data_IF_291576317615
#
_entry.id   IF_291576317615
#
_cell.length_a   1.000
_cell.length_b   1.000
_cell.length_c   1.000
_cell.angle_alpha   90.00
_cell.angle_beta   90.00
_cell.angle_gamma   90.00
#
_symmetry.space_group_name_H-M   'P 1'
#
loop_
_entity.id
_entity.type
_entity.pdbx_description
1 polymer ?
#
# COMPACT_ATOMS: atom_id res chain seq x y z
N UNK A 1 -14.40 -39.73 36.24
CA UNK A 1 -13.62 -38.49 36.60
C UNK A 1 -13.60 -38.03 34.76
N UNK A 2 -13.97 -37.84 34.51
CA UNK A 2 -14.38 -37.14 33.11
C UNK A 2 -12.87 -35.56 32.88
N UNK A 3 -12.46 -35.63 31.79
CA UNK A 3 -11.64 -34.27 32.13
C UNK A 3 -12.06 -33.68 30.79
N UNK A 4 -12.73 -33.11 30.26
CA UNK A 4 -13.54 -32.46 28.73
C UNK A 4 -12.15 -31.65 29.00
N UNK A 5 -10.99 -31.47 27.84
CA UNK A 5 -10.37 -30.50 27.13
C UNK A 5 -11.28 -29.76 26.74
N UNK A 6 -10.76 -28.08 26.83
CA UNK A 6 -11.34 -26.86 25.87
C UNK A 6 -10.64 -27.12 24.54
N UNK A 7 -11.32 -26.19 23.71
CA UNK A 7 -10.78 -26.12 22.21
C UNK A 7 -9.91 -24.74 21.99
N UNK A 8 -8.61 -24.64 22.24
CA UNK A 8 -7.79 -23.57 22.54
C UNK A 8 -8.29 -22.67 20.75
N UNK A 9 -8.39 -21.78 21.16
CA UNK A 9 -8.39 -20.91 19.74
C UNK A 9 -7.50 -20.57 18.81
N UNK A 10 -7.26 -20.96 17.79
CA UNK A 10 -6.38 -20.80 16.52
C UNK A 10 -6.18 -19.52 16.32
N UNK A 11 -5.18 -18.89 16.27
CA UNK A 11 -5.09 -17.50 15.89
C UNK A 11 -5.05 -17.59 14.16
N UNK A 12 -5.83 -16.25 14.20
CA UNK A 12 -6.63 -16.30 12.91
C UNK A 12 -5.26 -15.69 11.71
N UNK A 13 -3.51 -15.32 12.43
CA UNK A 13 -2.94 -14.30 11.76
C UNK A 13 -1.97 -14.82 10.29
N UNK A 14 -2.68 -15.76 9.70
CA UNK A 14 -1.54 -16.75 8.43
C UNK A 14 -2.46 -16.61 7.12
N UNK A 15 -3.71 -16.39 7.33
CA UNK A 15 -4.91 -16.37 6.68
C UNK A 15 -4.48 -15.23 5.12
N UNK A 16 -4.47 -14.50 5.65
CA UNK A 16 -4.92 -12.81 4.99
C UNK A 16 -4.16 -12.63 3.11
N UNK A 17 -3.51 -13.27 3.03
CA UNK A 17 -2.31 -12.71 2.20
C UNK A 17 -2.83 -12.99 0.74
N UNK A 18 -3.62 -14.39 0.61
CA UNK A 18 -4.66 -14.59 -0.63
C UNK A 18 -5.55 -14.32 -1.19
N UNK A 19 -6.19 -13.21 -0.21
CA UNK A 19 -6.76 -12.45 -0.72
C UNK A 19 -6.91 -11.22 -1.10
N UNK A 20 -5.35 -10.63 -1.41
CA UNK A 20 -4.73 -9.28 -1.92
C UNK A 20 -5.51 -8.79 -2.78
N UNK A 21 -5.91 -7.32 -3.48
CA UNK A 21 -6.17 -6.66 -4.50
C UNK A 21 -5.75 -5.33 -4.62
N UNK A 22 -5.36 -5.12 -6.11
CA UNK A 22 -4.70 -3.92 -6.41
C UNK A 22 -4.97 -3.53 -7.74
N UNK A 23 -4.94 -2.08 -7.26
CA UNK A 23 -4.72 -1.28 -8.99
C UNK A 23 -3.24 -1.72 -9.34
N UNK A 24 -3.08 -1.04 -10.44
CA UNK A 24 -1.72 -1.00 -10.70
C UNK A 24 -1.28 0.38 -9.51
N UNK A 25 -1.26 1.56 -9.22
CA UNK A 25 -0.78 2.22 -8.53
C UNK A 25 -1.06 1.19 -7.19
N UNK A 26 -2.21 0.62 -6.46
CA UNK A 26 -1.83 0.69 -4.93
C UNK A 26 -0.81 -0.60 -5.22
N UNK A 27 -0.64 -1.56 -6.02
CA UNK A 27 0.38 -2.76 -6.00
C UNK A 27 1.67 -2.11 -6.10
N UNK A 28 2.05 -1.18 -6.67
CA UNK A 28 3.21 -0.14 -6.73
C UNK A 28 3.46 0.54 -5.18
N UNK A 29 2.63 0.78 -4.45
CA UNK A 29 2.45 1.27 -2.92
C UNK A 29 3.05 0.55 -2.16
N UNK A 30 1.91 -1.51 -2.21
CA UNK A 30 2.00 -2.24 -1.68
C UNK A 30 3.79 -2.77 -1.87
N UNK A 31 4.21 -3.07 -2.82
CA UNK A 31 5.72 -3.03 -3.37
C UNK A 31 6.64 -1.98 -2.35
N UNK A 32 6.38 -0.54 -2.27
CA UNK A 32 7.66 0.24 -1.60
C UNK A 32 7.57 -0.08 -0.21
N UNK A 33 6.12 -0.02 0.62
CA UNK A 33 5.62 0.06 1.39
C UNK A 33 5.62 -1.23 2.43
N UNK A 34 5.50 -2.25 1.95
CA UNK A 34 4.39 -3.21 2.59
C UNK A 34 4.96 -4.67 2.54
N UNK A 35 5.60 -4.85 0.96
CA UNK A 35 6.37 -6.48 0.91
C UNK A 35 7.10 -7.03 1.62
N UNK A 36 7.57 -6.56 2.46
CA UNK A 36 8.91 -7.05 3.19
C UNK A 36 8.26 -7.56 5.05
N UNK A 37 6.96 -6.83 5.14
CA UNK A 37 6.28 -6.70 6.14
C UNK A 37 5.21 -8.21 5.96
N UNK A 38 5.59 -8.87 5.10
CA UNK A 38 4.05 -10.13 4.90
C UNK A 38 4.83 -11.29 5.31
N UNK A 39 6.34 -11.54 5.42
CA UNK A 39 6.26 -13.07 5.93
C UNK A 39 7.54 -13.18 6.91
N UNK A 40 7.45 -12.15 7.88
CA UNK A 40 8.61 -12.00 9.07
C UNK A 40 7.76 -11.91 10.17
N UNK A 41 7.71 -13.01 10.62
CA UNK A 41 7.61 -13.50 12.08
C UNK A 41 8.06 -12.20 12.64
N UNK A 42 7.81 -11.59 14.33
CA UNK A 42 8.16 -10.75 15.29
C UNK A 42 9.97 -10.89 15.77
N UNK A 43 10.70 -11.34 15.04
CA UNK A 43 12.30 -11.50 15.30
C UNK A 43 12.76 -10.34 15.36
N UNK A 44 13.47 -9.89 16.67
CA UNK A 44 14.28 -8.98 16.87
C UNK A 44 15.33 -7.98 16.75
N UNK A 45 15.12 -7.93 15.55
CA UNK A 45 16.08 -7.06 14.68
C UNK A 45 15.06 -6.55 13.30
N UNK A 46 14.06 -5.54 13.97
CA UNK A 46 13.48 -5.12 13.04
C UNK A 46 14.02 -3.87 12.93
N UNK A 47 15.24 -3.82 11.73
CA UNK A 47 16.16 -3.33 10.82
C UNK A 47 15.36 -2.82 9.24
N UNK A 48 14.75 -3.76 9.08
CA UNK A 48 14.20 -3.55 7.75
C UNK A 48 13.12 -2.73 7.41
N UNK A 49 12.41 -2.57 7.95
CA UNK A 49 10.95 -1.60 7.72
C UNK A 49 11.16 -0.10 7.50
N UNK A 50 11.89 -0.18 6.31
CA UNK A 50 11.88 1.16 5.83
C UNK A 50 11.06 1.35 4.39
N UNK A 51 10.18 2.54 4.16
CA UNK A 51 9.86 2.68 2.55
C UNK A 51 10.71 2.29 1.62
N UNK A 52 10.78 1.56 1.02
CA UNK A 52 12.03 0.91 -0.35
C UNK A 52 12.00 2.63 -1.32
N UNK A 53 13.13 2.99 -1.36
CA UNK A 53 13.44 3.83 -2.47
C UNK A 53 14.13 3.27 -4.02
N UNK A 54 13.67 2.87 -4.54
CA UNK A 54 13.61 1.48 -6.02
C UNK A 54 14.78 3.30 -6.90
N UNK A 55 15.74 2.59 -7.23
CA UNK A 55 16.58 3.15 -8.41
C UNK A 55 16.51 1.70 -9.73
N UNK A 56 16.21 2.16 -10.57
CA UNK A 56 16.43 1.79 -11.95
C UNK A 56 17.61 1.71 -12.59
N UNK A 57 18.41 0.54 -12.68
CA UNK A 57 19.48 -0.09 -12.82
C UNK A 57 19.85 -0.34 -14.58
N UNK A 58 21.09 -0.09 -15.04
CA UNK A 58 20.98 -0.53 -16.43
C UNK A 58 20.54 -1.85 -17.21
N UNK A 59 19.63 -1.96 -17.74
CA UNK A 59 19.04 -3.38 -18.35
C UNK A 59 19.99 -4.03 -19.17
N UNK A 60 20.06 -5.35 -19.39
CA UNK A 60 20.50 -6.39 -20.09
C UNK A 60 19.73 -6.07 -21.07
N UNK A 61 20.15 -6.79 -22.37
CA UNK A 61 19.11 -7.00 -23.84
C UNK A 61 17.88 -7.33 -23.30
N UNK A 62 17.04 -6.67 -24.09
CA UNK A 62 14.97 -6.80 -23.89
C UNK A 62 14.51 -6.93 -22.65
N UNK A 63 14.84 -6.86 -21.24
CA UNK A 63 14.64 -7.28 -20.03
C UNK A 63 13.67 -6.46 -19.68
N UNK A 64 13.24 -6.23 -18.70
CA UNK A 64 13.10 -4.50 -18.12
C UNK A 64 13.99 -4.48 -17.01
N UNK A 65 14.59 -3.23 -16.47
CA UNK A 65 15.79 -2.87 -15.95
C UNK A 65 15.60 -3.68 -14.15
N UNK A 66 16.80 -3.98 -13.52
CA UNK A 66 16.62 -3.99 -11.98
C UNK A 66 16.56 -3.09 -11.46
N UNK A 67 15.73 -3.22 -10.53
CA UNK A 67 15.40 -1.85 -9.52
C UNK A 67 16.00 -2.66 -8.57
N UNK A 68 16.64 -1.91 -7.48
CA UNK A 68 17.90 -1.54 -6.38
C UNK A 68 16.91 -0.70 -5.66
N UNK A 69 16.57 -1.27 -4.28
CA UNK A 69 16.50 0.32 -3.32
C UNK A 69 18.14 0.89 -2.53
N UNK A 70 17.48 1.98 -2.53
CA UNK A 70 18.85 2.63 -1.57
C UNK A 70 19.62 2.82 -0.67
N UNK A 71 18.07 2.24 -0.18
CA UNK A 71 18.66 1.75 1.46
C UNK A 71 19.25 0.86 2.05
N UNK A 72 18.70 -0.44 1.84
CA UNK A 72 18.74 -1.41 2.07
C UNK A 72 19.60 -2.62 1.10
N UNK A 73 19.20 -1.91 -0.47
CA UNK A 73 19.50 -2.80 -1.54
C UNK A 73 19.00 -3.99 -1.89
N UNK A 74 18.00 -4.08 -1.11
CA UNK A 74 17.18 -5.12 -2.13
C UNK A 74 16.81 -4.80 -3.32
N UNK A 75 16.84 -5.99 -4.40
CA UNK A 75 16.57 -6.20 -5.03
C UNK A 75 15.21 -6.33 -5.75
N UNK A 76 14.16 -5.55 -6.09
CA UNK A 76 13.10 -5.80 -6.65
C UNK A 76 13.22 -6.16 -8.37
N UNK A 77 13.10 -7.58 -9.07
CA UNK A 77 12.33 -8.43 -9.46
C UNK A 77 10.85 -8.17 -10.63
N UNK A 78 10.72 -7.53 -11.35
CA UNK A 78 9.31 -7.77 -12.27
C UNK A 78 9.46 -8.45 -13.45
N UNK A 79 8.72 -9.78 -14.17
CA UNK A 79 8.50 -10.02 -14.62
C UNK A 79 7.39 -10.12 -15.27
N UNK A 80 7.09 -9.49 -16.72
CA UNK A 80 5.74 -9.44 -17.17
C UNK A 80 5.53 -10.97 -18.12
N UNK A 81 4.23 -12.24 -17.25
CA UNK A 81 4.33 -13.11 -17.82
C UNK A 81 3.71 -13.41 -19.37
N UNK A 82 2.61 -12.42 -19.30
CA UNK A 82 1.89 -12.17 -20.48
C UNK A 82 2.30 -10.89 -21.22
N UNK A 83 2.51 -10.69 -22.28
CA UNK A 83 2.47 -9.81 -22.77
C UNK A 83 0.70 -8.97 -23.17
N UNK A 84 0.87 -7.93 -22.74
CA UNK A 84 -0.63 -6.82 -22.77
C UNK A 84 -1.21 -7.35 -24.57
N UNK A 85 -2.32 -7.09 -24.04
CA UNK A 85 -3.55 -7.65 -25.64
C UNK A 85 -3.00 -5.66 -26.54
N UNK A 86 -3.10 -4.61 -25.70
CA UNK A 86 -3.09 -3.64 -25.74
C UNK A 86 -1.86 -2.49 -25.66
N UNK A 87 -2.01 -1.57 -25.34
CA UNK A 87 -1.26 -0.59 -23.77
C UNK A 87 -0.91 -1.02 -22.66
N UNK A 88 0.18 -0.65 -21.86
CA UNK A 88 -0.18 -1.80 -20.51
C UNK A 88 -0.98 -1.02 -19.73
N UNK A 89 -1.09 0.14 -19.82
CA UNK A 89 -2.20 0.64 -18.84
C UNK A 89 -3.79 0.53 -19.45
N UNK A 90 -4.20 -0.27 -20.46
CA UNK A 90 -5.25 -0.57 -20.73
C UNK A 90 -5.92 -1.61 -20.11
N UNK A 91 -6.61 -2.13 -19.61
CA UNK A 91 -7.56 -3.03 -18.96
C UNK A 91 -8.97 -3.18 -20.18
N UNK A 92 -8.80 -4.33 -20.84
CA UNK A 92 -9.99 -5.10 -21.63
C UNK A 92 -12.03 -4.75 -21.18
N UNK A 93 -11.65 -4.91 -19.34
CA UNK A 93 -12.71 -5.20 -18.56
C UNK A 93 -13.11 -4.11 -17.80
N UNK A 94 -12.06 -3.22 -17.53
CA UNK A 94 -12.49 -2.68 -16.32
C UNK A 94 -11.43 -1.27 -16.85
N UNK A 95 -11.97 -0.20 -15.95
CA UNK A 95 -11.19 1.26 -15.45
C UNK A 95 -9.44 1.23 -15.50
N UNK A 96 -8.70 0.06 -15.34
CA UNK A 96 -7.77 -0.10 -14.69
C UNK A 96 -7.33 -1.26 -14.43
N UNK A 97 -6.72 -1.99 -14.55
CA UNK A 97 -5.68 -3.14 -14.12
C UNK A 97 -6.73 -3.29 -13.03
N UNK A 98 -7.14 -4.50 -12.26
CA UNK A 98 -7.29 -5.14 -11.56
C UNK A 98 -6.92 -6.52 -10.97
N UNK A 99 -5.66 -6.64 -9.88
CA UNK A 99 -4.52 -7.67 -9.73
C UNK A 99 -4.71 -8.06 -9.02
N UNK A 100 -5.00 -9.93 -8.81
CA UNK A 100 -5.44 -10.44 -7.59
C UNK A 100 -4.05 -11.17 -7.38
N UNK A 101 -3.44 -11.42 -6.32
CA UNK A 101 -2.22 -11.95 -5.71
C UNK A 101 -2.22 -13.56 -5.51
N UNK A 102 -1.95 -14.38 -6.63
CA UNK A 102 -1.70 -15.40 -6.68
C UNK A 102 -0.57 -16.20 -5.77
N UNK A 103 0.20 -17.45 -5.51
CA UNK A 103 0.92 -17.43 -4.74
C UNK A 103 1.84 -18.41 -5.60
N UNK A 104 2.84 -18.25 -5.81
CA UNK A 104 3.93 -17.93 -5.19
C UNK A 104 4.12 -16.25 -5.90
N UNK A 105 3.88 -14.85 -5.03
CA UNK A 105 4.25 -13.88 -5.47
C UNK A 105 3.94 -13.37 -6.96
N UNK A 106 2.37 -14.24 -7.45
CA UNK A 106 2.29 -14.00 -8.75
C UNK A 106 0.86 -12.78 -8.99
N UNK A 107 1.22 -11.70 -9.61
CA UNK A 107 -0.47 -10.78 -9.93
C UNK A 107 -1.14 -10.69 -11.22
N UNK A 108 -2.10 -11.59 -11.12
CA UNK A 108 -2.66 -11.58 -12.49
C UNK A 108 -4.01 -10.45 -12.59
N UNK A 109 -4.40 -9.92 -13.38
CA UNK A 109 -5.54 -8.81 -13.90
C UNK A 109 -6.61 -9.74 -13.76
N UNK A 110 -7.59 -9.68 -13.10
CA UNK A 110 -9.11 -10.48 -13.81
C UNK A 110 -9.69 -10.39 -14.68
N UNK A 111 -9.52 -9.40 -15.21
CA UNK A 111 -10.05 -8.97 -16.48
C UNK A 111 -9.61 -9.52 -17.56
N UNK A 112 -8.26 -8.92 -17.81
CA UNK A 112 -7.40 -9.18 -19.42
C UNK A 112 -6.43 -9.95 -18.92
N UNK A 113 -6.42 -11.15 -17.96
CA UNK A 113 -5.17 -11.93 -17.82
C UNK A 113 -3.39 -11.31 -17.60
N UNK A 114 -3.29 -9.87 -17.57
CA UNK A 114 -2.11 -9.37 -17.61
C UNK A 114 -1.56 -9.88 -16.40
N UNK A 115 -0.44 -10.41 -16.46
CA UNK A 115 -0.27 -11.18 -15.39
C UNK A 115 1.85 -10.75 -15.23
N UNK A 116 1.89 -10.65 -13.59
CA UNK A 116 3.31 -9.86 -13.39
C UNK A 116 3.76 -10.82 -12.05
N UNK A 117 5.23 -11.34 -12.40
CA UNK A 117 5.73 -12.33 -11.57
C UNK A 117 6.52 -11.02 -11.08
N UNK A 118 6.60 -11.11 -9.21
CA UNK A 118 7.75 -10.30 -8.52
C UNK A 118 7.89 -11.29 -7.47
N UNK A 119 9.34 -10.72 -7.21
CA UNK A 119 10.09 -11.18 -6.26
C UNK A 119 11.09 -10.40 -5.43
N UNK A 120 11.45 -10.30 -4.36
CA UNK A 120 12.81 -9.23 -3.81
C UNK A 120 13.70 -10.60 -2.96
N UNK A 121 14.70 -9.87 -3.75
CA UNK A 121 15.85 -11.06 -3.47
C UNK A 121 16.68 -9.90 -2.45
N UNK A 122 17.28 -10.70 -1.39
CA UNK A 122 18.17 -9.86 -0.62
C UNK A 122 20.10 -9.84 -1.58
N UNK A 123 20.52 -8.35 -0.59
CA UNK A 123 21.23 -8.13 -1.35
C UNK A 123 22.57 -9.04 -1.36
N UNK A 124 23.73 -9.14 -2.52
CA UNK A 124 24.65 -9.45 -2.46
C UNK A 124 25.61 -8.98 -1.88
N UNK A 125 25.68 -7.87 -1.80
CA UNK A 125 27.03 -7.23 -0.71
C UNK A 125 25.83 -6.63 0.56
N UNK A 126 25.97 -7.15 1.71
CA UNK A 126 25.36 -6.76 2.87
C UNK A 126 25.78 -5.51 3.34
N UNK A 127 24.73 -4.67 3.68
CA UNK A 127 25.18 -3.73 4.18
C UNK A 127 26.42 -2.80 5.21
N UNK A 128 26.78 -4.42 6.04
CA UNK A 128 28.09 -4.36 6.81
C UNK A 128 29.28 -4.13 5.98
N UNK A 129 29.22 -4.79 4.92
CA UNK A 129 30.62 -4.51 4.03
C UNK A 129 30.60 -3.53 3.54
N UNK A 130 29.27 -2.49 3.23
CA UNK A 130 30.17 -0.93 3.06
C UNK A 130 30.46 0.08 4.41
N UNK A 131 29.75 -0.64 5.81
CA UNK A 131 29.99 0.25 6.57
C UNK A 131 31.19 -0.22 7.23
N UNK A 132 31.87 -1.24 7.11
CA UNK A 132 33.75 -1.54 6.92
C UNK A 132 34.09 -0.98 5.86
N UNK A 133 33.92 -0.57 4.80
CA UNK A 133 34.50 0.25 3.97
C UNK A 133 34.76 1.61 4.57
N UNK A 134 33.70 2.33 4.69
CA UNK A 134 33.65 3.35 5.13
C UNK A 134 34.63 3.86 6.79
N UNK A 135 34.39 3.23 7.51
CA UNK A 135 35.28 3.16 8.49
C UNK A 135 36.92 3.55 7.84
N UNK A 136 37.39 3.44 7.37
CA UNK A 136 38.93 3.55 6.36
C UNK A 136 38.71 4.60 5.15
N UNK A 137 37.32 4.59 4.43
CA UNK A 137 37.64 5.73 3.06
C UNK A 137 36.26 6.86 3.80
N UNK A 138 36.89 8.03 3.64
CA UNK A 138 35.83 9.02 4.28
C UNK A 138 35.05 8.92 2.88
N UNK A 139 34.18 9.30 3.19
CA UNK A 139 33.21 10.15 1.90
C UNK A 139 33.59 11.31 0.83
N UNK A 140 33.76 12.29 2.00
CA UNK A 140 34.82 13.77 1.39
C UNK A 140 35.93 13.60 1.68
N UNK A 141 36.82 14.14 0.36
CA UNK A 141 38.03 14.83 -0.14
C UNK A 141 38.21 15.80 0.74
N UNK A 142 39.08 15.87 1.62
CA UNK A 142 39.81 17.53 2.04
C UNK A 142 40.26 17.71 0.89
N UNK A 143 40.86 19.33 0.55
CA UNK A 143 41.23 19.58 -0.82
C UNK A 143 42.70 19.74 -0.26
N UNK A 144 43.32 19.37 0.65
CA UNK A 144 44.72 19.66 1.11
C UNK A 144 45.43 17.78 1.56
N UNK A 145 44.53 17.22 1.69
CA UNK A 145 45.62 15.86 2.43
C UNK A 145 45.46 14.65 0.90
N UNK A 146 47.08 14.00 1.72
CA UNK A 146 47.52 13.21 0.84
C UNK A 146 46.30 12.03 0.25
N UNK A 147 46.84 11.40 -0.83
CA UNK A 147 45.47 10.34 -1.62
C UNK A 147 45.64 9.63 -0.82
N UNK A 148 44.64 9.73 0.07
CA UNK A 148 44.38 8.54 0.55
C UNK A 148 42.79 7.83 0.03
N UNK A 149 42.76 6.60 0.15
CA UNK A 149 41.04 6.07 -0.54
C UNK A 149 40.00 6.91 -0.04
N UNK A 150 38.93 7.04 -0.87
CA UNK A 150 38.19 7.75 -0.59
C UNK A 150 36.77 6.34 -1.42
N UNK A 151 35.59 6.78 -0.71
CA UNK A 151 34.29 5.77 -0.89
C UNK A 151 34.23 6.05 -2.42
N UNK A 152 34.05 7.10 -3.05
CA UNK A 152 33.80 7.21 -4.36
C UNK A 152 34.90 6.84 -5.97
N UNK A 153 36.11 6.69 -4.73
CA UNK A 153 37.29 6.24 -6.15
C UNK A 153 36.69 5.01 -5.98
N UNK A 154 37.39 4.44 -4.55
CA UNK A 154 36.84 2.84 -4.01
C UNK A 154 35.48 1.70 -4.92
N UNK A 155 34.64 2.53 -5.28
CA UNK A 155 33.61 2.03 -5.61
C UNK A 155 33.73 2.04 -7.31
N UNK A 156 33.99 3.45 -7.48
CA UNK A 156 34.49 3.23 -8.95
C UNK A 156 35.69 2.49 -9.66
N UNK A 157 36.43 1.60 -8.72
CA UNK A 157 37.49 0.87 -9.11
C UNK A 157 36.80 -0.84 -8.90
N UNK A 158 36.05 -0.87 -8.12
CA UNK A 158 35.23 -2.09 -7.78
C UNK A 158 34.64 -2.02 -9.09
N UNK A 159 33.81 -1.00 -9.81
CA UNK A 159 33.01 -1.25 -10.50
C UNK A 159 33.63 -1.93 -12.05
N UNK A 160 34.60 -1.24 -11.96
CA UNK A 160 35.83 -1.68 -13.09
C UNK A 160 35.89 -3.36 -12.90
N UNK A 161 36.38 -3.64 -11.72
CA UNK A 161 37.00 -5.25 -11.45
C UNK A 161 35.83 -5.81 -11.99
N UNK A 162 34.56 -5.25 -11.44
CA UNK A 162 33.38 -6.09 -12.02
C UNK A 162 32.83 -5.92 -13.04
N UNK A 163 33.59 -4.59 -13.89
CA UNK A 163 32.94 -5.13 -15.62
C UNK A 163 33.74 -6.07 -16.16
N UNK A 164 35.01 -5.78 -15.59
CA UNK A 164 36.20 -7.02 -16.24
C UNK A 164 35.95 -8.36 -16.12
N UNK A 165 35.38 -8.75 -15.05
CA UNK A 165 35.06 -10.08 -14.89
C UNK A 165 33.55 -10.25 -16.06
N UNK A 166 32.59 -9.52 -15.89
CA UNK A 166 31.39 -9.40 -17.45
C UNK A 166 32.14 -9.35 -18.29
N UNK A 167 33.45 -8.83 -18.87
CA UNK A 167 33.79 -9.46 -19.52
C UNK A 167 34.59 -10.29 -20.58
N UNK A 168 34.96 -11.38 -19.26
CA UNK A 168 35.77 -12.45 -19.37
C UNK A 168 37.28 -12.31 -18.93
N UNK A 169 37.30 -11.39 -18.29
CA UNK A 169 38.90 -10.77 -18.11
C UNK A 169 38.92 -11.73 -16.28
N UNK A 170 40.17 -12.63 -17.01
CA UNK A 170 40.37 -13.48 -15.22
C UNK A 170 42.36 -12.80 -14.38
N UNK A 171 42.30 -11.86 -15.27
CA UNK A 171 43.47 -11.37 -14.75
C UNK A 171 43.77 -10.95 -12.96
N UNK A 172 44.71 -11.53 -13.02
CA UNK A 172 45.05 -11.44 -11.24
C UNK A 172 45.26 -9.73 -10.93
N UNK A 173 45.16 -9.45 -9.97
CA UNK A 173 44.96 -8.21 -9.31
C UNK A 173 46.26 -7.83 -8.15
N UNK A 174 47.42 -6.98 -9.02
CA UNK A 174 48.37 -6.90 -8.00
C UNK A 174 48.08 -6.17 -7.03
N UNK A 175 47.99 -6.19 -5.77
CA UNK A 175 47.77 -5.55 -4.13
C UNK A 175 48.57 -4.36 -4.22
N UNK A 176 50.08 -4.75 -4.71
CA UNK A 176 50.82 -3.08 -4.45
C UNK A 176 51.04 -2.56 -5.44
N UNK A 177 49.73 -2.72 -6.21
CA UNK A 177 50.06 -1.86 -7.53
C UNK A 177 49.55 0.04 -6.76
N UNK A 178 50.47 1.08 -6.91
CA UNK A 178 50.19 2.47 -6.65
C UNK A 178 48.50 2.64 -6.70
N UNK A 179 48.03 2.45 -8.09
CA UNK A 179 46.55 3.15 -8.54
C UNK A 179 45.42 2.04 -7.30
N UNK A 180 45.61 0.68 -7.33
CA UNK A 180 45.13 -0.08 -6.36
C UNK A 180 44.94 0.57 -4.75
N UNK A 181 46.45 0.85 -4.44
CA UNK A 181 46.28 1.34 -2.85
C UNK A 181 46.07 2.70 -2.54
N UNK A 182 46.36 3.72 -3.89
CA UNK A 182 45.49 4.68 -3.86
C UNK A 182 44.29 5.17 -3.95
N UNK A 183 43.47 3.95 -4.42
CA UNK A 183 41.96 4.23 -4.43
C UNK A 183 41.03 3.09 -3.61
N UNK A 184 41.82 2.22 -3.10
CA UNK A 184 41.26 0.92 -2.50
C UNK A 184 41.55 0.71 -1.03
N UNK A 185 42.98 0.74 -1.07
CA UNK A 185 43.87 0.46 -0.19
C UNK A 185 44.24 -1.18 0.10
N UNK A 186 45.47 -1.01 1.47
CA UNK A 186 44.97 -3.00 1.62
C UNK A 186 44.76 -2.91 2.89
N UNK A 187 43.33 -2.94 3.40
CA UNK A 187 42.89 -3.65 4.65
C UNK A 187 41.73 -4.96 4.58
N UNK A 188 41.26 -5.15 6.07
CA UNK A 188 40.33 -6.09 5.76
C UNK A 188 38.95 -6.01 5.21
N UNK A 189 38.67 -4.73 5.09
CA UNK A 189 37.49 -4.21 4.46
C UNK A 189 37.99 -4.54 3.14
N UNK A 190 38.62 -4.36 2.45
CA UNK A 190 39.38 -4.28 0.85
C UNK A 190 39.38 -5.85 0.83
N UNK A 191 40.15 -6.85 1.69
CA UNK A 191 40.03 -8.14 1.49
C UNK A 191 38.46 -8.79 1.69
N UNK A 192 37.42 -8.06 2.48
CA UNK A 192 35.95 -8.44 2.60
C UNK A 192 35.04 -8.36 1.16
N UNK A 193 35.53 -7.10 0.77
CA UNK A 193 34.78 -6.71 -0.34
C UNK A 193 34.85 -6.93 -1.24
N UNK A 194 36.10 -7.51 -1.90
CA UNK A 194 37.36 -8.27 -2.78
C UNK A 194 36.49 -9.89 -3.00
N UNK A 195 36.70 -10.44 -1.88
CA UNK A 195 35.92 -11.74 -1.44
C UNK A 195 34.74 -11.58 -2.09
N UNK A 196 33.68 -10.85 -1.16
CA UNK A 196 32.31 -10.45 -2.06
C UNK A 196 32.22 -10.61 -3.34
N UNK A 197 33.13 -9.63 -4.17
CA UNK A 197 33.47 -9.99 -5.47
C UNK A 197 33.53 -11.41 -6.72
N UNK A 198 34.29 -12.19 -5.34
CA UNK A 198 34.10 -13.78 -5.72
C UNK A 198 36.29 -13.80 -5.98
N UNK A 199 36.63 -12.60 -5.73
CA UNK A 199 38.88 -12.72 -5.80
C UNK A 199 38.96 -13.38 -4.42
N UNK A 200 40.14 -14.08 -4.50
CA UNK A 200 40.63 -14.74 -3.17
C UNK A 200 42.18 -13.84 -3.26
N UNK A 201 42.21 -13.42 -2.03
CA UNK A 201 43.71 -12.98 -1.51
C UNK A 201 44.61 -13.73 -1.40
N UNK A 202 46.10 -13.97 -2.24
CA UNK A 202 46.86 -14.82 -1.80
C UNK A 202 47.95 -14.08 -1.27
N UNK A 203 48.45 -14.64 0.03
CA UNK A 203 49.30 -13.90 0.76
C UNK A 203 51.04 -14.40 0.57
N UNK A 204 50.72 -15.28 -0.50
CA UNK A 204 52.67 -15.36 -0.35
C UNK A 204 53.07 -14.44 -2.13
N UNK A 205 51.86 -14.50 -2.94
CA UNK A 205 52.18 -13.44 -4.05
C UNK A 205 51.78 -12.50 -4.10
N UNK A 206 50.84 -11.59 -3.26
CA UNK A 206 50.40 -10.32 -2.33
C UNK A 206 49.37 -10.14 -3.76
N UNK A 207 49.07 -10.96 -4.54
CA UNK A 207 47.63 -11.24 -5.79
C UNK A 207 46.73 -11.38 -5.15
N UNK A 208 45.82 -10.98 -5.85
CA UNK A 208 43.98 -11.17 -5.64
C UNK A 208 44.05 -11.68 -6.97
N UNK A 209 43.42 -13.33 -6.53
CA UNK A 209 43.44 -14.14 -8.09
C UNK A 209 41.74 -14.05 -7.94
N UNK A 210 41.91 -14.10 -9.55
CA UNK A 210 40.24 -13.91 -10.00
C UNK A 210 39.48 -15.08 -10.10
N UNK A 211 38.32 -15.36 -9.78
CA UNK A 211 37.32 -16.06 -10.00
C UNK A 211 37.23 -17.06 -11.10
N UNK A 212 37.01 -18.15 -11.10
CA UNK A 212 36.90 -19.47 -12.53
C UNK A 212 35.43 -18.78 -12.86
N UNK A 213 34.95 -18.19 -14.09
CA UNK A 213 34.05 -17.49 -14.88
C UNK A 213 33.20 -19.09 -15.41
N UNK A 214 32.25 -19.17 -14.46
CA UNK A 214 30.73 -19.94 -14.91
C UNK A 214 29.98 -18.48 -15.30
N UNK A 215 28.60 -19.83 -16.69
CA UNK A 215 27.67 -19.32 -16.60
C UNK A 215 26.91 -19.12 -15.80
N UNK A 216 26.93 -19.34 -14.55
CA UNK A 216 26.04 -18.88 -13.39
C UNK A 216 26.40 -17.89 -12.44
N UNK A 217 27.79 -17.77 -12.64
CA UNK A 217 28.41 -16.07 -12.05
C UNK A 217 28.29 -15.11 -12.55
N UNK A 218 27.69 -15.02 -13.78
CA UNK A 218 27.29 -13.64 -14.85
C UNK A 218 26.32 -12.65 -14.17
N UNK A 219 25.25 -13.65 -13.61
CA UNK A 219 23.85 -13.03 -12.79
C UNK A 219 24.66 -12.22 -11.38
N UNK A 220 25.42 -13.22 -10.63
CA UNK A 220 25.98 -12.85 -9.53
C UNK A 220 26.60 -11.34 -9.98
N UNK A 221 27.40 -10.85 -10.64
CA UNK A 221 28.39 -9.63 -10.75
C UNK A 221 27.49 -8.88 -11.62
N UNK A 222 26.41 -9.35 -12.61
CA UNK A 222 25.40 -8.15 -12.96
C UNK A 222 24.66 -7.74 -11.28
N UNK A 223 24.19 -8.40 -10.29
CA UNK A 223 23.84 -7.87 -8.99
C UNK A 223 24.46 -7.24 -8.50
N UNK A 224 26.24 -7.53 -8.40
CA UNK A 224 26.93 -6.67 -7.62
C UNK A 224 27.16 -5.47 -8.26
N UNK A 225 27.31 -5.30 -9.27
CA UNK A 225 27.20 -3.97 -10.19
C UNK A 225 26.48 -2.74 -9.75
N UNK A 226 25.21 -3.75 -9.55
CA UNK A 226 24.13 -2.92 -10.16
C UNK A 226 23.87 -2.13 -8.34
N UNK A 227 23.86 -3.06 -7.04
CA UNK A 227 24.68 -2.29 -5.54
C UNK A 227 25.75 -1.63 -5.75
N UNK A 228 26.66 -1.61 -6.51
CA UNK A 228 28.00 -0.96 -6.73
C UNK A 228 26.97 0.51 -7.03
N UNK A 229 26.60 0.57 -8.14
CA UNK A 229 25.84 1.73 -9.08
C UNK A 229 25.07 2.51 -7.93
N UNK A 230 24.24 2.18 -7.32
CA UNK A 230 23.31 2.31 -5.90
C UNK A 230 24.10 3.29 -5.39
N UNK A 231 24.75 2.60 -4.58
CA UNK A 231 26.14 3.32 -3.67
C UNK A 231 26.47 4.06 -4.01
N UNK A 232 26.79 4.05 -5.10
CA UNK A 232 27.66 5.69 -6.25
C UNK A 232 26.58 6.53 -6.19
N UNK A 233 25.41 6.56 -6.52
CA UNK A 233 24.38 7.18 -6.89
C UNK A 233 24.25 7.96 -5.40
N UNK A 234 24.17 7.06 -4.32
CA UNK A 234 23.84 7.74 -2.90
C UNK A 234 24.91 8.51 -2.33
N UNK A 235 26.07 8.77 -2.82
CA UNK A 235 27.57 9.49 -2.98
C UNK A 235 27.04 10.79 -3.70
N UNK A 236 26.73 10.25 -5.33
CA UNK A 236 26.79 11.68 -6.55
C UNK A 236 26.32 12.75 -5.81
N UNK A 237 24.52 12.22 -5.01
CA UNK A 237 23.37 13.12 -5.30
C UNK A 237 23.77 14.18 -4.28
N UNK A 238 25.12 14.03 -3.39
CA UNK A 238 26.01 15.09 -3.13
C UNK A 238 27.04 15.86 -3.48
N UNK A 239 27.12 15.74 -4.73
CA UNK A 239 28.45 16.03 -5.37
C UNK A 239 28.05 16.97 -7.31
N UNK A 240 27.06 16.51 -7.66
CA UNK A 240 26.68 16.65 -8.57
C UNK A 240 27.13 16.76 -10.37
N UNK A 241 28.00 15.34 -10.24
CA UNK A 241 28.83 15.29 -11.40
C UNK A 241 27.94 14.27 -12.52
N UNK A 242 28.13 14.50 -13.67
CA UNK A 242 27.33 14.24 -14.67
C UNK A 242 27.06 13.02 -15.51
N UNK A 243 27.27 11.80 -14.69
CA UNK A 243 27.14 10.72 -15.37
C UNK A 243 25.96 9.66 -14.49
N UNK A 244 25.00 9.73 -14.73
CA UNK A 244 24.01 9.26 -14.24
C UNK A 244 23.51 7.81 -14.24
N UNK A 245 24.62 6.88 -14.38
CA UNK A 245 23.75 5.25 -15.06
C UNK A 245 22.85 4.62 -14.51
N UNK A 246 22.28 5.43 -12.93
CA UNK A 246 20.78 5.16 -12.72
C UNK A 246 19.77 6.24 -12.32
N UNK A 247 18.82 5.51 -12.44
CA UNK A 247 17.65 6.78 -12.16
C UNK A 247 16.23 6.24 -11.23
N UNK A 248 15.50 7.39 -11.01
CA UNK A 248 14.20 7.03 -10.41
C UNK A 248 13.34 5.91 -10.83
N UNK A 249 13.45 4.62 -10.17
CA UNK A 249 12.57 3.65 -10.51
C UNK A 249 11.08 3.86 -11.20
N UNK A 250 10.49 4.84 -10.40
CA UNK A 250 9.04 5.10 -10.15
C UNK A 250 8.26 5.15 -11.80
N UNK A 251 8.80 5.94 -12.41
CA UNK A 251 8.41 6.44 -13.67
C UNK A 251 8.13 4.82 -14.48
N UNK A 252 9.44 3.68 -14.36
CA UNK A 252 9.38 2.56 -15.33
C UNK A 252 8.69 2.06 -14.44
N UNK A 253 8.49 1.57 -13.31
CA UNK A 253 7.34 0.78 -12.87
C UNK A 253 5.98 1.23 -12.89
N UNK A 254 5.47 2.38 -12.96
CA UNK A 254 4.49 3.02 -13.41
C UNK A 254 4.14 2.80 -14.83
N UNK A 255 5.18 2.24 -15.88
CA UNK A 255 4.79 2.22 -17.15
C UNK A 255 4.57 0.34 -17.66
N UNK A 256 5.40 -0.48 -16.33
CA UNK A 256 5.42 -1.98 -16.05
C UNK A 256 4.15 -2.08 -15.60
N UNK A 257 3.58 -1.36 -14.81
CA UNK A 257 2.49 -2.06 -13.91
C UNK A 257 1.34 -1.60 -14.74
N UNK A 258 1.45 -0.35 -15.32
CA UNK A 258 -0.01 0.23 -15.73
C UNK A 258 -0.25 0.75 -15.81
N UNK A 259 0.23 1.82 -14.69
CA UNK A 259 -0.96 3.00 -14.34
C UNK A 259 -1.44 3.46 -14.65
N UNK A 260 -2.60 4.05 -14.83
CA UNK A 260 -3.41 5.49 -15.37
C UNK A 260 -2.97 6.52 -14.81
N UNK A 261 -1.94 7.79 -15.10
CA UNK A 261 -1.77 8.94 -13.72
C UNK A 261 -2.72 9.27 -13.71
N UNK A 262 -4.05 9.32 -14.87
CA UNK A 262 -5.12 10.21 -14.75
C UNK A 262 -6.09 9.85 -14.31
N UNK A 263 -6.06 8.71 -13.47
CA UNK A 263 -6.95 8.12 -12.59
C UNK A 263 -6.44 7.73 -11.10
N UNK A 264 -5.18 7.60 -11.19
CA UNK A 264 -5.11 7.16 -9.59
C UNK A 264 -3.22 8.06 -9.86
N UNK A 265 -2.66 8.32 -8.83
CA UNK A 265 -1.57 8.83 -8.79
C UNK A 265 -0.70 8.90 -7.47
N UNK A 266 0.83 8.22 -7.27
CA UNK A 266 1.89 8.04 -6.29
C UNK A 266 2.01 9.60 -6.60
N UNK A 267 1.90 10.00 -5.25
CA UNK A 267 2.79 11.05 -4.38
C UNK A 267 4.12 10.37 -3.85
N UNK A 268 4.95 11.49 -5.01
CA UNK A 268 6.64 10.57 -4.76
C UNK A 268 7.17 10.97 -3.42
N UNK A 269 6.54 12.34 -2.80
CA UNK A 269 7.35 12.74 -1.57
C UNK A 269 6.30 13.19 -0.52
N UNK A 270 5.29 12.45 -0.38
CA UNK A 270 4.83 12.19 0.51
C UNK A 270 5.20 11.37 1.88
N UNK A 271 5.63 11.78 2.71
CA UNK A 271 5.86 10.27 3.71
C UNK A 271 4.56 9.74 3.88
N UNK A 272 5.00 8.61 3.66
CA UNK A 272 3.71 7.79 3.79
C UNK A 272 2.76 7.88 5.76
N UNK A 273 1.84 7.95 5.36
CA UNK A 273 1.20 7.86 6.63
C UNK A 273 0.63 6.84 6.50
N UNK A 274 0.60 6.37 8.16
CA UNK A 274 -0.10 5.42 8.38
C UNK A 274 -1.37 4.97 7.59
N UNK A 275 -2.37 5.88 6.83
CA UNK A 275 -3.46 5.96 5.99
C UNK A 275 -3.12 5.72 4.80
N UNK A 276 -1.70 6.07 4.49
CA UNK A 276 -1.32 5.61 2.28
C UNK A 276 -1.34 3.71 2.41
N UNK A 277 -1.70 3.23 2.97
CA UNK A 277 -1.94 1.82 2.81
C UNK A 277 -2.92 1.45 1.89
N UNK A 278 -2.84 0.74 0.97
CA UNK A 278 -4.24 0.20 -0.14
C UNK A 278 -5.02 -0.49 0.08
N UNK A 279 -4.97 -1.10 1.76
CA UNK A 279 -6.55 -1.36 2.51
C UNK A 279 -7.44 -0.61 2.96
N UNK A 280 -6.80 0.70 2.79
CA UNK A 280 -7.62 1.55 3.27
C UNK A 280 -7.60 2.50 2.12
N UNK A 281 -7.73 2.00 1.07
CA UNK A 281 -7.93 2.36 -0.49
C UNK A 281 -8.68 1.63 -1.01
N UNK A 282 -9.45 0.55 -1.08
CA UNK A 282 -9.96 -0.75 -1.54
C UNK A 282 -8.92 -1.33 -2.69
N UNK A 283 -7.96 -1.45 -2.17
CA UNK A 283 -6.49 -1.53 -3.19
C UNK A 283 -6.09 -0.67 -3.83
N UNK A 284 -6.19 0.60 -3.73
CA UNK A 284 -5.73 1.79 -4.68
C UNK A 284 -4.84 2.88 -3.83
N UNK A 285 -5.10 3.85 -4.17
CA UNK A 285 -4.20 5.11 -3.59
C UNK A 285 -4.82 6.38 -3.34
N UNK A 286 -4.61 6.76 -2.14
CA UNK A 286 -5.64 8.10 -1.53
C UNK A 286 -5.78 8.87 -2.33
N UNK A 287 -4.95 9.08 -4.16
CA UNK A 287 -5.14 10.48 -5.22
C UNK A 287 -6.21 9.86 -6.03
N UNK A 288 -6.47 8.02 -6.03
CA UNK A 288 -7.66 7.33 -7.02
C UNK A 288 -8.95 8.71 -7.04
N UNK A 289 -9.35 8.35 -8.29
CA UNK A 289 -10.53 9.57 -8.80
C UNK A 289 -11.39 8.49 -8.53
N UNK A 290 -12.53 9.59 -7.69
CA UNK A 290 -13.80 8.89 -7.77
C UNK A 290 -14.65 7.58 -8.26
N UNK A 291 -14.42 8.00 -9.39
CA UNK A 291 -15.05 6.69 -10.37
C UNK A 291 -14.65 5.45 -10.24
N UNK A 292 -13.35 5.47 -9.96
CA UNK A 292 -12.57 4.43 -9.95
C UNK A 292 -12.46 3.72 -8.37
N UNK A 293 -12.67 4.44 -7.00
CA UNK A 293 -13.13 3.99 -6.33
C UNK A 293 -14.56 3.22 -6.14
N UNK A 294 -15.47 3.91 -6.51
CA UNK A 294 -16.75 3.63 -6.70
C UNK A 294 -16.78 1.73 -7.67
N UNK A 295 -16.22 2.05 -8.71
CA UNK A 295 -15.87 1.25 -9.63
C UNK A 295 -15.29 -0.38 -8.78
N UNK A 296 -14.23 0.45 -8.03
CA UNK A 296 -13.00 -0.60 -7.19
C UNK A 296 -14.43 -1.32 -5.98
N UNK A 297 -14.89 -0.21 -5.53
CA UNK A 297 -15.77 -1.10 -4.57
C UNK A 297 -17.23 -2.30 -4.84
N UNK A 298 -17.77 -2.16 -5.83
CA UNK A 298 -18.77 -2.37 -6.61
C UNK A 298 -17.75 -3.93 -7.00
N UNK A 299 -16.64 -4.13 -7.45
CA UNK A 299 -15.99 -4.83 -8.02
C UNK A 299 -15.63 -6.12 -6.42
N UNK A 300 -14.94 -5.14 -5.27
CA UNK A 300 -14.69 -5.99 -4.14
C UNK A 300 -16.15 -6.32 -3.68
N UNK A 301 -16.96 -5.76 -3.56
CA UNK A 301 -18.41 -7.38 -3.16
C UNK A 301 -18.51 -7.59 -3.93
N UNK A 302 -18.69 -7.47 -5.35
CA UNK A 302 -18.64 -8.84 -6.07
C UNK A 302 -17.89 -9.87 -5.67
N UNK A 303 -16.44 -10.10 -5.50
CA UNK A 303 -15.66 -10.62 -5.33
C UNK A 303 -15.58 -11.84 -3.96
N UNK A 304 -15.98 -10.24 -3.36
CA UNK A 304 -16.20 -10.89 -1.81
C UNK A 304 -17.17 -10.10 -0.61
N UNK A 305 -18.04 -10.86 -1.08
CA UNK A 305 -19.65 -10.08 -0.65
C UNK A 305 -19.41 -9.76 1.29
N UNK A 306 -18.62 -10.85 1.47
CA UNK A 306 -19.08 -11.09 2.85
C UNK A 306 -17.79 -9.74 3.91
N UNK A 307 -17.07 -9.11 3.06
CA UNK A 307 -16.39 -7.91 3.17
C UNK A 307 -17.26 -6.36 2.79
N UNK A 308 -18.15 -6.92 2.36
CA UNK A 308 -18.86 -5.63 1.82
C UNK A 308 -19.20 -4.63 3.03
N UNK A 309 -19.42 -4.65 3.92
CA UNK A 309 -19.45 -3.87 5.24
C UNK A 309 -17.93 -3.35 5.19
N UNK A 310 -16.94 -3.85 5.10
CA UNK A 310 -15.85 -3.28 5.23
C UNK A 310 -15.30 -2.02 4.07
N UNK A 311 -15.77 -2.34 2.79
CA UNK A 311 -15.22 -1.55 2.06
C UNK A 311 -16.77 -0.07 1.58
N UNK A 312 -17.94 -0.88 2.86
CA UNK A 312 -18.73 0.50 2.85
C UNK A 312 -18.03 1.20 3.37
N UNK A 313 -17.38 1.03 4.76
CA UNK A 313 -16.84 2.46 5.83
C UNK A 313 -15.69 2.85 5.26
N UNK A 314 -14.81 2.39 4.70
CA UNK A 314 -13.96 2.31 2.94
C UNK A 314 -14.59 3.55 2.54
N UNK A 315 -15.32 3.62 1.75
CA UNK A 315 -16.25 4.31 0.74
C UNK A 315 -16.47 5.17 1.40
N UNK A 316 -17.55 5.55 2.67
CA UNK A 316 -17.49 6.29 3.13
C UNK A 316 -16.46 7.35 4.05
N UNK A 317 -16.04 6.72 4.59
CA UNK A 317 -14.64 7.45 4.80
C UNK A 317 -13.90 8.84 3.99
N UNK A 318 -13.79 7.67 2.66
CA UNK A 318 -12.77 8.87 1.43
C UNK A 318 -13.92 9.52 0.97
N UNK A 319 -15.37 9.19 1.05
CA UNK A 319 -16.42 9.88 0.62
C UNK A 319 -16.45 11.33 1.74
N UNK A 320 -16.11 11.71 2.56
CA UNK A 320 -15.88 12.42 4.19
C UNK A 320 -14.35 13.33 3.45
N UNK A 321 -13.44 12.43 3.72
CA UNK A 321 -12.28 13.03 3.53
C UNK A 321 -12.23 13.75 2.59
N UNK A 322 -12.24 13.85 0.93
CA UNK A 322 -12.78 14.13 0.08
C UNK A 322 -13.79 15.67 -0.07
N UNK A 323 -14.82 15.19 0.79
CA UNK A 323 -16.02 16.31 0.95
C UNK A 323 -16.52 16.05 -0.77
N UNK A 324 -16.62 14.80 -1.30
CA UNK A 324 -17.33 14.71 -2.29
C UNK A 324 -17.92 13.99 -2.47
N UNK A 325 -19.10 14.53 -3.63
CA UNK A 325 -20.76 14.87 -3.36
C UNK A 325 -20.95 13.63 -4.42
N UNK A 326 -20.62 13.03 -5.13
CA UNK A 326 -20.19 11.79 -5.88
C UNK A 326 -19.85 10.16 -4.95
N UNK A 327 -19.20 10.56 -4.32
CA UNK A 327 -18.79 9.13 -3.52
C UNK A 327 -20.15 8.88 -2.45
N UNK A 328 -20.26 10.10 -1.59
CA UNK A 328 -21.56 10.53 -1.13
C UNK A 328 -23.02 9.65 -1.51
N UNK A 329 -23.00 10.29 -2.79
CA UNK A 329 -24.48 9.86 -3.82
C UNK A 329 -24.38 8.21 -3.62
N UNK A 330 -23.14 7.92 -4.11
CA UNK A 330 -22.64 6.33 -4.31
C UNK A 330 -23.06 5.68 -2.90
N UNK A 331 -22.58 5.73 -1.57
CA UNK A 331 -22.61 5.84 -0.49
C UNK A 331 -24.42 5.40 0.06
N UNK A 332 -25.03 6.54 -0.41
CA UNK A 332 -26.55 6.99 -0.04
C UNK A 332 -27.21 5.89 -0.61
N UNK A 333 -26.60 5.80 -2.10
CA UNK A 333 -27.34 4.24 -2.98
C UNK A 333 -27.07 3.11 -2.27
N UNK A 334 -26.29 2.84 -1.97
CA UNK A 334 -25.48 1.35 -1.61
C UNK A 334 -26.28 1.55 0.27
N UNK A 335 -26.59 2.18 0.80
CA UNK A 335 -27.33 2.06 1.58
C UNK A 335 -28.83 1.71 1.67
N UNK A 336 -29.21 2.50 0.72
CA UNK A 336 -30.85 2.55 0.49
C UNK A 336 -31.09 0.61 -0.02
N UNK A 337 -30.05 -0.05 -1.15
CA UNK A 337 -30.08 -1.53 -1.08
C UNK A 337 -29.85 -2.20 -0.41
N UNK A 338 -29.72 -1.42 1.28
CA UNK A 338 -29.25 -2.47 2.46
C UNK A 338 -27.98 -2.99 2.98
N UNK A 339 -27.05 -2.33 2.06
CA UNK A 339 -25.89 -2.55 2.30
C UNK A 339 -25.29 -1.40 3.73
N UNK A 340 -24.50 -1.88 4.55
CA UNK A 340 -24.23 -1.37 5.86
C UNK A 340 -23.11 -1.07 5.91
N UNK A 341 -22.39 -0.05 6.37
CA UNK A 341 -20.90 -0.52 6.95
C UNK A 341 -20.75 -0.83 8.60
N UNK A 342 -19.66 -1.06 9.12
CA UNK A 342 -19.70 -1.41 10.60
C UNK A 342 -19.77 -0.48 11.48
N UNK A 343 -19.16 0.82 11.07
CA UNK A 343 -19.44 2.48 11.57
C UNK A 343 -21.02 2.21 12.20
N UNK A 344 -21.63 2.34 11.04
CA UNK A 344 -23.19 2.68 11.14
C UNK A 344 -24.03 1.62 11.70
N UNK A 345 -23.19 0.33 11.80
CA UNK A 345 -23.46 -1.14 12.84
C UNK A 345 -23.74 -0.68 14.58
N UNK A 346 -22.40 -0.79 14.08
CA UNK A 346 -21.93 -0.13 15.72
C UNK A 346 -22.55 1.04 16.43
N UNK A 347 -22.95 1.94 15.76
CA UNK A 347 -23.67 2.84 16.02
C UNK A 347 -25.29 2.82 16.67
N UNK A 348 -25.77 2.28 15.76
CA UNK A 348 -27.47 1.54 15.93
C UNK A 348 -27.39 0.68 16.96
N UNK A 349 -26.60 -0.23 17.26
CA UNK A 349 -26.39 -0.43 18.87
C UNK A 349 -25.96 0.12 19.88
N UNK A 350 -25.07 0.98 19.73
CA UNK A 350 -24.73 2.08 20.92
C UNK A 350 -26.05 2.65 21.45
N UNK A 351 -26.35 3.33 20.16
CA UNK A 351 -27.69 4.19 20.70
C UNK A 351 -28.60 3.52 21.63
N UNK A 352 -29.15 2.35 21.63
CA UNK A 352 -29.76 1.37 22.39
C UNK A 352 -28.53 1.42 23.89
N UNK A 353 -27.31 1.93 24.00
CA UNK A 353 -26.79 1.61 25.12
C UNK A 353 -26.11 -0.25 25.00
N UNK A 354 -26.27 -0.69 23.99
CA UNK A 354 -26.04 -1.91 23.91
C UNK A 354 -24.85 -2.04 23.35
N UNK A 355 -23.63 -2.70 23.73
CA UNK A 355 -22.23 -3.51 23.16
C UNK A 355 -22.28 -4.02 21.95
N UNK A 356 -21.62 -2.43 21.08
CA UNK A 356 -21.78 -3.82 19.43
C UNK A 356 -20.68 -5.10 19.34
N UNK A 357 -20.13 -5.40 20.61
CA UNK A 357 -19.74 -6.32 21.27
C UNK A 357 -20.30 -8.21 21.36
N UNK A 358 -21.33 -7.36 22.16
CA UNK A 358 -22.42 -8.30 23.10
C UNK A 358 -23.34 -9.20 21.98
N UNK A 359 -22.87 -10.30 21.72
CA UNK A 359 -23.80 -10.89 20.88
C UNK A 359 -25.28 -11.75 21.38
N UNK A 360 -25.65 -11.35 22.67
CA UNK A 360 -26.63 -12.36 23.41
C UNK A 360 -27.73 -11.37 23.39
N UNK A 361 -27.66 -10.16 23.13
CA UNK A 361 -29.14 -9.00 23.12
C UNK A 361 -30.47 -9.97 22.86
N UNK A 362 -31.31 -10.28 23.47
CA UNK A 362 -32.40 -10.86 23.12
C UNK A 362 -33.46 -10.13 21.85
N UNK A 363 -34.16 -10.52 21.00
CA UNK A 363 -34.76 -9.57 20.50
C UNK A 363 -36.34 -8.84 20.99
N UNK A 364 -36.71 -9.45 22.14
CA UNK A 364 -37.53 -9.09 23.18
C UNK A 364 -37.61 -7.60 23.57
N UNK A 365 -35.79 -8.08 24.19
CA UNK A 365 -35.41 -6.78 24.69
C UNK A 365 -34.92 -5.53 23.82
N UNK A 366 -34.50 -5.75 22.62
CA UNK A 366 -34.42 -4.67 21.59
C UNK A 366 -35.89 -3.90 21.69
N UNK A 367 -37.18 -4.76 21.38
CA UNK A 367 -38.32 -4.04 20.74
C UNK A 367 -38.84 -3.30 22.59
N UNK A 368 -38.68 -3.70 23.32
CA UNK A 368 -38.82 -3.34 24.92
C UNK A 368 -38.06 -1.93 25.14
N UNK A 369 -36.49 -1.67 24.60
CA UNK A 369 -35.90 -0.85 24.28
C UNK A 369 -36.31 0.39 23.23
N UNK A 370 -36.80 -0.24 22.45
CA UNK A 370 -36.97 1.06 21.15
C UNK A 370 -38.45 1.42 21.70
N UNK A 371 -39.36 0.43 22.50
CA UNK A 371 -40.40 1.36 22.38
C UNK A 371 -40.41 2.14 23.54
N UNK A 372 -39.80 2.07 25.11
CA UNK A 372 -39.05 2.54 26.20
C UNK A 372 -38.61 4.21 25.14
N UNK A 373 -37.92 4.10 24.38
CA UNK A 373 -37.17 5.35 23.85
C UNK A 373 -38.31 6.08 23.17
N UNK A 374 -39.35 5.77 22.52
CA UNK A 374 -40.35 6.04 21.83
C UNK A 374 -41.23 6.88 22.67
N UNK A 375 -41.34 6.20 23.92
CA UNK A 375 -42.06 6.90 25.21
C UNK A 375 -41.62 8.13 25.53
N UNK A 376 -39.83 8.08 25.73
CA UNK A 376 -39.56 8.82 26.85
C UNK A 376 -38.99 10.40 25.59
N UNK A 377 -38.64 10.25 24.25
CA UNK A 377 -38.02 11.01 23.75
C UNK A 377 -38.52 11.03 21.98
N UNK A 378 -40.20 10.93 22.47
CA UNK A 378 -40.86 11.08 21.10
C UNK A 378 -40.31 11.51 20.01
N UNK A 379 -39.62 13.00 19.98
CA UNK A 379 -39.48 13.77 19.05
C UNK A 379 -37.93 13.20 17.71
N UNK A 380 -37.92 12.34 18.44
CA UNK A 380 -36.51 11.38 17.71
C UNK A 380 -36.77 10.22 17.49
N UNK A 381 -38.31 10.00 17.36
CA UNK A 381 -38.84 9.20 16.45
C UNK A 381 -38.02 8.11 14.85
N UNK A 382 -37.58 9.24 14.49
CA UNK A 382 -36.97 8.72 12.91
C UNK A 382 -35.29 8.32 13.39
N UNK A 383 -35.22 8.57 14.65
CA UNK A 383 -33.76 8.14 14.65
C UNK A 383 -33.88 6.87 15.59
N UNK A 384 -34.87 6.85 16.41
CA UNK A 384 -35.09 5.37 17.41
C UNK A 384 -35.34 4.58 16.10
N UNK A 385 -36.13 4.66 15.14
CA UNK A 385 -37.05 3.71 14.17
C UNK A 385 -35.51 3.82 13.18
N UNK A 386 -34.52 4.26 12.37
CA UNK A 386 -33.96 4.10 11.98
C UNK A 386 -32.55 3.02 12.70
N UNK A 387 -32.04 3.34 13.85
CA UNK A 387 -31.50 2.12 14.57
C UNK A 387 -31.97 1.11 14.90
N UNK A 388 -33.41 0.73 14.86
CA UNK A 388 -33.69 -0.52 14.96
C UNK A 388 -33.95 -1.12 13.44
N UNK A 389 -34.33 -0.39 12.72
CA UNK A 389 -34.21 -0.63 11.51
C UNK A 389 -32.90 -1.62 10.69
N UNK A 390 -31.65 -0.89 11.32
CA UNK A 390 -30.36 -1.41 11.14
C UNK A 390 -30.07 -2.41 11.31
N UNK A 391 -30.35 -3.12 12.93
CA UNK A 391 -30.58 -3.86 13.57
C UNK A 391 -31.13 -4.94 12.83
N UNK A 392 -32.44 -5.21 13.05
CA UNK A 392 -33.61 -5.92 12.26
C UNK A 392 -33.10 -6.47 11.24
N UNK A 393 -32.47 -5.33 9.99
CA UNK A 393 -31.87 -5.74 8.71
C UNK A 393 -30.50 -6.64 8.91
N UNK A 394 -29.40 -6.84 9.77
CA UNK A 394 -28.11 -7.40 10.13
C UNK A 394 -28.27 -8.49 10.62
N UNK A 395 -29.87 -8.66 11.72
CA UNK A 395 -29.98 -9.63 12.49
C UNK A 395 -31.04 -10.67 11.61
N UNK A 396 -31.18 -10.31 9.79
CA UNK A 396 -32.19 -10.81 9.42
C UNK A 396 -33.77 -11.02 10.08
N UNK A 397 -34.04 -10.41 11.20
CA UNK A 397 -34.85 -10.59 12.11
C UNK A 397 -36.68 -10.10 11.41
N UNK A 398 -37.34 -11.02 11.41
CA UNK A 398 -38.65 -10.80 10.52
C UNK A 398 -39.13 -10.35 12.20
N UNK A 399 -38.94 -10.58 13.05
CA UNK A 399 -39.77 -10.27 14.26
C UNK A 399 -39.83 -8.64 14.65
N UNK A 400 -38.17 -8.14 14.51
CA UNK A 400 -38.19 -6.76 14.64
C UNK A 400 -38.49 -5.77 13.66
N UNK A 401 -38.42 -6.44 12.18
CA UNK A 401 -39.02 -5.83 11.21
C UNK A 401 -40.64 -5.71 11.34
N UNK A 402 -41.00 -6.38 11.93
CA UNK A 402 -42.81 -6.46 11.81
C UNK A 402 -42.71 -5.49 12.94
N UNK A 403 -42.66 -5.51 14.21
CA UNK A 403 -43.00 -4.95 15.38
C UNK A 403 -42.26 -3.23 14.96
N UNK A 404 -41.33 -2.52 13.92
CA UNK A 404 -41.13 -1.32 13.31
C UNK A 404 -43.02 -0.99 12.85
N UNK A 405 -43.67 -2.00 11.40
CA UNK A 405 -44.40 -2.20 10.83
C UNK A 405 -45.66 -1.69 12.01
N UNK A 406 -45.75 -2.18 12.66
CA UNK A 406 -47.09 -1.94 13.82
C UNK A 406 -47.23 -1.07 14.72
N UNK A 407 -46.15 -0.60 14.94
CA UNK A 407 -45.95 1.19 15.39
C UNK A 407 -45.97 2.13 14.57
N UNK A 408 -45.72 2.09 13.28
CA UNK A 408 -45.98 3.20 12.40
C UNK A 408 -47.19 2.80 12.21
N UNK A 409 -48.49 1.72 12.80
CA UNK A 409 -50.14 1.79 12.38
C UNK A 409 -50.65 2.61 13.62
N UNK A 410 -49.92 2.58 14.66
CA UNK A 410 -50.66 2.79 16.19
C UNK A 410 -50.65 4.50 16.51
N UNK A 411 -49.73 5.21 15.68
CA UNK A 411 -49.38 6.42 15.98
C UNK A 411 -50.77 7.04 15.23
N UNK A 412 -51.74 8.12 16.06
CA UNK A 412 -53.23 8.67 15.79
C UNK A 412 -52.44 9.63 14.82
N UNK A 413 -53.49 10.38 14.08
CA UNK A 413 -52.69 11.25 12.97
C UNK A 413 -52.58 12.47 13.80
N UNK A 414 -51.49 13.12 13.28
CA UNK A 414 -51.24 14.45 13.84
C UNK A 414 -52.29 15.04 14.20
N UNK A 415 -52.70 16.32 15.00
CA UNK A 415 -53.60 17.02 15.70
C UNK A 415 -54.11 17.80 14.33
N UNK A 416 -55.54 18.23 13.71
CA UNK A 416 -55.80 19.01 12.71
C UNK A 416 -54.86 20.16 12.58
N UNK A 417 -54.54 20.88 12.27
CA UNK A 417 -53.56 21.63 11.91
C UNK A 417 -54.37 22.71 12.73
N UNK A 418 -53.81 23.52 14.10
CA UNK A 418 -54.78 24.49 14.41
C UNK A 418 -55.08 25.90 13.77
N UNK A 419 -55.90 26.07 12.72
CA UNK A 419 -55.51 27.08 12.29
C UNK A 419 -55.82 28.62 12.71
N UNK A 420 -55.09 29.02 13.52
CA UNK A 420 -54.91 30.18 13.83
C UNK A 420 -53.19 30.47 14.78
N UNK A 421 -52.41 30.50 13.30
CA UNK A 421 -50.57 30.94 14.20
C UNK A 421 -50.25 30.36 12.78
N UNK A 422 -49.37 31.33 12.55
CA UNK A 422 -48.04 30.78 11.53
C UNK A 422 -47.46 29.82 12.31
N UNK A 423 -47.32 28.73 11.45
CA UNK A 423 -46.56 27.81 12.43
C UNK A 423 -44.85 27.37 11.58
N UNK A 424 -44.27 27.80 12.60
CA UNK A 424 -43.00 27.32 12.75
C UNK A 424 -42.50 26.57 11.55
N UNK A 425 -41.54 26.58 10.07
CA UNK A 425 -41.32 25.93 9.50
C UNK A 425 -39.99 25.25 9.47
N UNK A 426 -39.94 23.91 9.22
CA UNK A 426 -38.62 22.89 9.33
C UNK A 426 -37.57 23.72 8.66
N UNK A 427 -36.36 23.75 9.33
CA UNK A 427 -35.43 24.27 8.37
C UNK A 427 -34.57 22.64 7.37
N UNK A 428 -34.66 22.92 6.15
CA UNK A 428 -34.56 22.08 5.09
C UNK A 428 -32.59 22.29 4.67
N UNK A 429 -32.54 23.26 4.85
CA UNK A 429 -31.12 23.64 5.01
C UNK A 429 -30.85 24.29 3.11
N UNK A 430 -32.29 24.36 2.85
CA UNK A 430 -32.17 25.09 1.25
C UNK A 430 -31.89 26.05 1.39
N UNK A 431 -31.16 27.45 1.22
CA UNK A 431 -30.61 29.07 0.65
C UNK A 431 -31.61 29.42 0.16
N UNK A 432 -32.04 28.98 -1.02
CA UNK A 432 -32.70 29.64 -2.37
C UNK A 432 -34.88 29.41 -1.26
N UNK A 433 -34.96 28.66 -0.54
CA UNK A 433 -36.11 28.89 0.28
C UNK A 433 -35.89 30.52 1.24
N UNK A 434 -35.49 30.00 1.87
CA UNK A 434 -35.14 31.24 2.55
C UNK A 434 -35.26 33.16 2.24
N UNK A 435 -34.92 32.88 0.38
CA UNK A 435 -35.24 34.07 -0.16
C UNK A 435 -36.47 34.20 -0.72
N UNK A 436 -37.48 33.15 -1.16
CA UNK A 436 -38.86 33.47 -0.91
C UNK A 436 -39.66 34.26 0.15
N UNK A 437 -39.16 33.52 1.46
CA UNK A 437 -39.84 33.64 2.65
C UNK A 437 -39.30 35.31 2.90
N UNK A 438 -38.32 35.69 2.72
CA UNK A 438 -38.39 37.23 2.83
C UNK A 438 -38.73 37.90 1.78
N UNK A 439 -38.80 37.87 0.58
CA UNK A 439 -39.82 38.27 -0.38
C UNK A 439 -40.98 38.59 -0.42
N UNK A 440 -41.60 37.68 0.66
CA UNK A 440 -43.28 36.95 0.95
C UNK A 440 -43.29 38.06 2.73
N UNK A 441 -42.42 38.21 3.42
CA UNK A 441 -42.41 38.98 4.34
C UNK A 441 -42.42 40.19 4.09
N UNK A 442 -41.69 41.09 3.25
CA UNK A 442 -41.26 42.25 2.75
C UNK A 442 -41.92 42.74 2.02
N UNK A 443 -42.81 42.46 0.94
CA UNK A 443 -44.05 42.59 0.51
C UNK A 443 -45.38 42.80 0.87
N UNK A 444 -46.07 42.46 2.55
CA UNK A 444 -46.81 42.74 3.41
C UNK A 444 -46.52 43.88 3.97
N UNK A 445 -46.30 45.25 3.72
CA UNK A 445 -46.21 46.74 4.33
C UNK A 445 -46.62 47.67 2.94
#
# INVERSE_FOLDING_TARGET
>A
MDSTSAPTAKDDSISNTTAARFTPAGLLSFLYYQYDRVDNEPSDNNRDSHPHEFLACPAEQDANPPFVCHICHKRLVIKALSSPTEEVSICSVGPTHHFHLQPPNRFECCGCHYALQVSMDDPIMKPELFQQLLKTRPMHLMKDEPQTPNMADALKLLLTYVKNLLSGDQRSINSKNPHFLARLGLDDASKSIMACIGYTFNSETDYFDAPQITSSDRSRWINIRDELLVCLYALQDQVGDGTQLVSRAMPTLQDILGVDRTKERLMPDAEPAQEDQPDHYLGSVAEATDALMIWLYHRLVQETPDNAHVYMDVLAKEARRRESDKLWTEVALESSKGQLGDTEIKKAYSYYGIDPQAMDVDEGALMDLYDSKMEQEPNFRKEHREALEIIAKIRMSHALSEHLKKTDKTVPPPPPPRHEGPVGLNNIGNTCYLNSLLQANFYLE
#
